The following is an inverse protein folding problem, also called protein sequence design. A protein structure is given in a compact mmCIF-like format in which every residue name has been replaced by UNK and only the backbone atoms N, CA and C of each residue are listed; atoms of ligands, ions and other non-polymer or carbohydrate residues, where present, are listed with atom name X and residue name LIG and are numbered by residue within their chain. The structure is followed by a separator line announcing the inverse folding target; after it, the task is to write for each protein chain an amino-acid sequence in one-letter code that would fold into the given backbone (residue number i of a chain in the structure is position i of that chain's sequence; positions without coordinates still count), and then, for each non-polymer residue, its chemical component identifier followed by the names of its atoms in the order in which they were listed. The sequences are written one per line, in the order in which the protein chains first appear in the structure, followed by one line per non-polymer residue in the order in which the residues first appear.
data_IF_246285022526
#
_entry.id   IF_246285022526
#
_cell.length_a   1.000
_cell.length_b   1.000
_cell.length_c   1.000
_cell.angle_alpha   90.00
_cell.angle_beta   90.00
_cell.angle_gamma   90.00
#
_symmetry.space_group_name_H-M   'P 1'
#
loop_
_entity.id
_entity.type
_entity.pdbx_description
1 polymer ?
#
# COMPACT_ATOMS: atom_id res chain seq x y z
N UNK A 1 3.14 -16.18 -24.57
CA UNK A 1 2.49 -14.92 -23.87
C UNK A 1 2.64 -15.16 -22.75
N UNK A 2 3.62 -14.47 -21.72
CA UNK A 2 4.02 -14.65 -20.21
C UNK A 2 3.15 -13.69 -20.26
N UNK A 3 1.45 -14.46 -19.43
CA UNK A 3 0.94 -13.14 -18.35
C UNK A 3 1.63 -12.31 -17.69
N UNK A 4 1.74 -10.89 -17.55
CA UNK A 4 2.41 -10.51 -16.76
C UNK A 4 1.35 -10.27 -15.35
N UNK A 5 1.76 -11.73 -14.52
CA UNK A 5 0.74 -11.75 -13.12
C UNK A 5 1.12 -9.92 -12.62
N UNK A 6 0.16 -9.35 -12.67
CA UNK A 6 -0.57 -8.05 -11.72
C UNK A 6 0.13 -8.73 -10.35
N UNK A 7 1.47 -8.80 -9.92
CA UNK A 7 1.59 -9.03 -9.15
C UNK A 7 0.80 -7.63 -7.78
N UNK A 8 0.09 -8.14 -7.43
CA UNK A 8 -0.51 -7.49 -6.01
C UNK A 8 -0.75 -8.44 -4.67
N UNK A 9 -0.60 -7.37 -3.37
CA UNK A 9 -0.70 -8.11 -2.04
C UNK A 9 -1.72 -7.07 -1.75
N UNK A 10 -2.62 -7.66 -1.33
CA UNK A 10 -4.38 -6.89 -0.59
C UNK A 10 -3.96 -7.40 0.94
N UNK A 11 -4.02 -6.19 2.18
CA UNK A 11 -4.07 -6.42 3.01
C UNK A 11 -5.26 -5.73 4.05
N UNK A 12 -6.41 -6.64 4.31
CA UNK A 12 -7.70 -6.18 5.06
C UNK A 12 -7.55 -6.16 6.63
N UNK A 13 -7.78 -4.88 6.93
CA UNK A 13 -7.39 -4.53 8.19
C UNK A 13 -8.57 -4.32 9.30
N UNK A 14 -9.02 -5.03 10.81
CA UNK A 14 -9.79 -4.77 11.23
C UNK A 14 -9.49 -3.10 11.86
N UNK A 15 -10.44 -2.39 11.91
CA UNK A 15 -10.38 -0.87 12.17
C UNK A 15 -9.73 -0.37 14.17
N UNK A 16 -9.86 -1.62 14.65
CA UNK A 16 -9.16 -1.63 15.61
C UNK A 16 -7.57 -1.74 16.11
N UNK A 17 -6.57 -2.10 14.65
CA UNK A 17 -5.45 -2.17 14.61
C UNK A 17 -4.71 -1.04 14.42
N UNK A 18 -3.33 -1.57 14.28
CA UNK A 18 -2.11 -0.31 14.36
C UNK A 18 -2.36 -0.18 13.02
N UNK A 19 -3.23 0.10 11.78
CA UNK A 19 -2.96 -0.16 10.56
C UNK A 19 -1.72 0.13 9.68
N UNK A 20 -1.39 2.15 10.47
CA UNK A 20 -0.39 2.53 9.61
C UNK A 20 1.15 2.02 9.54
N UNK A 21 1.36 1.22 10.80
CA UNK A 21 2.45 0.42 11.41
C UNK A 21 2.70 -0.97 10.58
N UNK A 22 1.51 -1.80 10.47
CA UNK A 22 1.43 -3.07 9.90
C UNK A 22 1.36 -2.64 8.35
N UNK A 23 1.06 -1.58 7.82
CA UNK A 23 0.87 -1.51 6.28
C UNK A 23 2.58 -1.12 6.21
N UNK A 24 3.05 -0.05 6.98
CA UNK A 24 4.43 0.08 6.67
C UNK A 24 5.36 -1.38 6.81
N UNK A 25 5.16 -2.33 7.36
CA UNK A 25 6.01 -3.27 7.79
C UNK A 25 5.08 -4.29 6.42
N UNK A 26 4.23 -3.88 5.85
CA UNK A 26 3.80 -4.44 4.59
C UNK A 26 4.53 -4.23 3.70
N UNK A 27 4.55 -3.00 3.57
CA UNK A 27 5.33 -2.06 2.62
C UNK A 27 6.72 -2.64 2.30
N UNK A 28 7.62 -2.47 3.45
CA UNK A 28 9.18 -3.05 3.65
C UNK A 28 9.15 -4.61 2.65
N UNK A 29 8.17 -4.97 3.28
CA UNK A 29 8.36 -6.98 3.20
C UNK A 29 8.25 -6.74 1.43
N UNK A 30 7.57 -6.30 0.79
CA UNK A 30 7.06 -5.93 -0.35
C UNK A 30 8.09 -5.23 -1.06
N UNK A 31 8.83 -3.97 -0.80
CA UNK A 31 9.89 -3.72 -1.33
C UNK A 31 11.16 -4.69 -1.61
N UNK A 32 11.33 -5.51 -0.10
CA UNK A 32 12.35 -6.39 -0.17
C UNK A 32 12.00 -7.63 -0.92
N UNK A 33 11.22 -7.94 -1.00
CA UNK A 33 10.81 -9.32 -1.97
C UNK A 33 10.49 -9.13 -3.26
N UNK A 34 10.42 -7.60 -3.98
CA UNK A 34 10.39 -7.25 -5.62
C UNK A 34 11.72 -6.54 -5.55
N UNK A 35 13.12 -6.70 -4.78
CA UNK A 35 14.67 -5.93 -4.43
C UNK A 35 13.96 -4.58 -4.59
N UNK A 36 13.12 -3.92 -4.85
CA UNK A 36 12.90 -2.43 -4.71
C UNK A 36 14.16 -1.70 -3.57
N UNK A 37 14.90 -0.77 -3.97
CA UNK A 37 15.43 0.26 -3.06
C UNK A 37 14.19 1.08 -1.89
N UNK A 38 14.26 0.94 -1.06
CA UNK A 38 13.62 1.99 -0.34
C UNK A 38 13.61 3.24 0.07
N UNK A 39 14.97 3.82 -0.32
CA UNK A 39 14.85 5.34 -0.72
C UNK A 39 13.98 6.01 -1.93
N UNK A 40 13.96 4.85 -3.21
CA UNK A 40 12.95 5.24 -4.12
C UNK A 40 11.56 5.12 -3.28
N UNK A 41 11.05 5.07 -2.93
CA UNK A 41 9.59 4.86 -2.46
C UNK A 41 9.59 5.98 -0.86
N UNK A 42 10.27 6.76 -0.13
CA UNK A 42 10.26 7.71 1.05
C UNK A 42 8.93 7.76 1.07
N UNK A 43 8.62 8.86 0.25
CA UNK A 43 7.45 9.56 0.13
C UNK A 43 6.22 9.16 0.09
N UNK A 44 6.08 7.83 -0.46
CA UNK A 44 5.01 6.95 -1.05
C UNK A 44 4.94 6.06 0.80
N UNK A 45 5.73 6.07 1.65
CA UNK A 45 5.52 5.39 3.23
C UNK A 45 5.06 6.52 3.60
N UNK A 46 4.86 7.74 3.79
CA UNK A 46 4.46 9.06 4.43
C UNK A 46 3.08 9.24 3.71
N UNK A 47 2.95 9.39 2.32
CA UNK A 47 1.80 9.19 1.49
C UNK A 47 0.76 8.26 2.21
N UNK A 48 1.27 7.28 2.44
CA UNK A 48 0.23 5.91 2.47
C UNK A 48 -0.12 5.87 4.03
N UNK A 49 0.65 6.70 4.54
CA UNK A 49 0.19 6.72 6.45
C UNK A 49 -0.69 7.67 6.40
N UNK A 50 -0.35 8.86 5.55
CA UNK A 50 -1.39 9.70 5.46
C UNK A 50 -2.84 9.51 4.91
N UNK A 51 -2.54 8.88 4.56
CA UNK A 51 -4.32 8.73 3.46
C UNK A 51 -4.58 7.60 4.31
N UNK A 52 -4.31 6.72 4.99
CA UNK A 52 -4.75 5.74 5.84
C UNK A 52 -5.39 6.13 7.21
N UNK A 53 -4.87 7.20 7.58
CA UNK A 53 -5.34 8.37 8.78
C UNK A 53 -6.74 8.93 7.92
N UNK A 54 -6.74 9.45 6.92
CA UNK A 54 -7.90 10.39 6.48
C UNK A 54 -8.82 9.42 6.11
N UNK A 55 -8.66 8.44 5.61
CA UNK A 55 -9.80 7.44 5.22
C UNK A 55 -10.25 6.06 6.35
N UNK A 56 -9.59 5.77 7.12
CA UNK A 56 -9.68 4.64 8.27
C UNK A 56 -10.61 5.60 9.17
N UNK A 57 -11.00 6.71 9.13
CA UNK A 57 -11.83 7.27 10.48
C UNK A 57 -13.04 7.06 9.77
N UNK A 58 -14.14 6.18 11.09
CA UNK A 58 -14.72 5.37 11.34
C UNK A 58 -15.22 4.14 9.94
N UNK A 59 -14.09 3.42 9.19
CA UNK A 59 -14.33 2.26 8.74
C UNK A 59 -14.62 1.02 9.10
N UNK A 60 -15.70 0.37 8.42
CA UNK A 60 -15.65 -0.81 8.92
C UNK A 60 -14.50 -2.24 8.81
N UNK A 61 -13.77 -1.94 8.15
CA UNK A 61 -12.62 -2.49 7.33
C UNK A 61 -11.87 -1.10 7.10
N UNK A 62 -10.32 -1.43 6.44
CA UNK A 62 -9.61 -0.55 5.51
C UNK A 62 -8.90 -1.77 4.78
N UNK A 63 -8.76 -1.61 3.19
CA UNK A 63 -7.82 -2.53 2.66
C UNK A 63 -7.15 -1.88 1.92
N UNK A 64 -5.45 -2.27 1.88
CA UNK A 64 -4.43 -1.99 1.33
C UNK A 64 -3.95 -2.23 0.21
N UNK A 65 -3.67 -2.41 -0.34
CA UNK A 65 -3.55 -3.41 -1.92
C UNK A 65 -2.09 -2.52 -2.58
N UNK A 66 -1.10 -3.10 -2.48
CA UNK A 66 0.37 -3.10 -3.03
C UNK A 66 0.34 -3.64 -4.14
N UNK A 67 0.58 -2.83 -5.27
CA UNK A 67 0.97 -3.37 -6.87
C UNK A 67 2.35 -2.92 -6.92
N UNK A 68 3.64 -3.51 -6.58
CA UNK A 68 5.47 -3.53 -7.67
C UNK A 68 4.61 -3.53 -8.99
N UNK A 69 5.43 -2.53 -9.66
CA UNK A 69 5.46 -3.01 -11.54
C UNK A 69 6.96 -2.77 -11.72
N UNK A 70 7.74 -2.76 -12.59
CA UNK A 70 9.08 -2.87 -13.28
C UNK A 70 9.44 -1.61 -12.51
N UNK A 71 9.06 -0.22 -12.62
CA UNK A 71 9.70 1.03 -12.35
C UNK A 71 9.15 1.72 -11.17
N UNK A 72 7.87 1.02 -11.12
CA UNK A 72 7.32 1.83 -10.09
C UNK A 72 6.28 1.07 -9.03
N UNK A 73 6.11 1.68 -7.93
CA UNK A 73 4.82 1.05 -6.66
C UNK A 73 3.61 1.61 -6.35
N UNK A 74 2.41 1.01 -6.62
CA UNK A 74 1.26 1.48 -6.04
C UNK A 74 0.88 1.82 -4.74
N UNK A 75 0.12 1.90 -4.15
CA UNK A 75 -0.62 1.48 -2.75
C UNK A 75 -1.70 2.30 -3.01
N UNK A 76 -2.65 1.30 -2.99
CA UNK A 76 -4.12 1.69 -3.23
C UNK A 76 -4.78 1.40 -1.77
N UNK A 77 -6.03 2.51 -1.11
CA UNK A 77 -6.08 2.15 0.80
C UNK A 77 -7.66 2.39 0.00
N UNK A 78 -8.29 1.21 0.52
CA UNK A 78 -9.73 1.44 0.31
C UNK A 78 -10.71 1.33 1.77
N UNK A 79 -11.48 2.12 1.81
CA UNK A 79 -12.38 1.97 3.21
C UNK A 79 -13.79 2.69 2.92
N UNK A 80 -14.67 2.26 3.44
CA UNK A 80 -16.21 2.86 3.08
C UNK A 80 -16.67 3.32 1.63
N UNK A 81 -16.40 2.69 0.91
CA UNK A 81 -16.32 2.97 -0.44
C UNK A 81 -15.50 4.17 -1.30
N UNK A 82 -14.78 4.45 -0.36
CA UNK A 82 -14.01 5.32 -0.92
C UNK A 82 -12.66 4.89 -1.50
N UNK A 83 -11.64 5.47 -2.23
CA UNK A 83 -10.39 4.36 -2.48
C UNK A 83 -9.40 5.94 -3.05
N UNK A 84 -8.57 5.50 -2.90
CA UNK A 84 -6.71 6.55 -2.67
C UNK A 84 -5.92 5.72 -3.20
N UNK A 85 -5.40 6.23 -4.45
CA UNK A 85 -3.95 5.55 -5.42
C UNK A 85 -3.11 6.44 -4.58
N UNK A 86 -2.08 6.03 -4.27
CA UNK A 86 -0.39 6.42 -4.06
C UNK A 86 0.59 5.60 -4.66
N UNK A 87 1.18 6.55 -5.61
CA UNK A 87 2.49 5.65 -6.06
C UNK A 87 3.64 6.67 -6.31
N UNK A 88 4.50 5.80 -6.29
CA UNK A 88 6.11 6.64 -7.09
C UNK A 88 6.35 5.53 -7.93
N UNK A 89 7.81 6.11 -8.79
CA UNK A 89 8.46 5.74 -9.92
C UNK A 89 9.49 6.12 -9.94
N UNK A 90 10.00 5.77 -10.56
CA UNK A 90 11.46 6.12 -10.69
C UNK A 90 12.22 5.44 -12.02
#
# INVERSE_FOLDING_TARGET
MIDAENTFTTVKFSPNCEIEEISRVALAAILRIHKIDPALVSELAVSLQQEIKNISAKALFVEVEFQPGENSISAEVRANGNSRTISATW
#
